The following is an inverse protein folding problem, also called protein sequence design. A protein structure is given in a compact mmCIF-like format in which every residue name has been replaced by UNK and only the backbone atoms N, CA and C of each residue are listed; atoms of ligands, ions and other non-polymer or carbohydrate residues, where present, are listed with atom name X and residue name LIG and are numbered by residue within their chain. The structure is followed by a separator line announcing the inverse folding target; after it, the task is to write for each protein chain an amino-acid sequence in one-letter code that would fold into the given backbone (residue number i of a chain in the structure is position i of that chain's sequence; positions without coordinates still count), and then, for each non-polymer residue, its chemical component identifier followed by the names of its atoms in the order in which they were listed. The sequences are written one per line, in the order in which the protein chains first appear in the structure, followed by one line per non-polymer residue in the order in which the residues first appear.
data_IF_062077385328
#
_entry.id   IF_062077385328
#
_cell.length_a   1.000
_cell.length_b   1.000
_cell.length_c   1.000
_cell.angle_alpha   90.00
_cell.angle_beta   90.00
_cell.angle_gamma   90.00
#
_symmetry.space_group_name_H-M   'P 1'
#
loop_
_entity.id
_entity.type
_entity.pdbx_description
1 polymer ?
#
# COMPACT_ATOMS: atom_id res chain seq x y z
N UNK A 1 15.05 -1.00 20.68
CA UNK A 1 14.00 -0.25 19.95
C UNK A 1 13.02 -0.76 19.53
N UNK A 2 12.77 -2.30 19.17
CA UNK A 2 11.52 -3.08 19.18
C UNK A 2 10.28 -3.51 20.79
N UNK A 3 11.68 -3.40 22.11
CA UNK A 3 10.92 -3.40 23.12
C UNK A 3 10.47 -2.26 23.96
N UNK A 4 10.91 -0.51 23.47
CA UNK A 4 10.48 0.49 24.00
C UNK A 4 9.02 0.44 23.15
N UNK A 5 8.83 0.06 22.05
CA UNK A 5 7.82 0.06 21.13
C UNK A 5 6.32 -0.62 21.77
N UNK A 6 6.92 -1.73 21.80
CA UNK A 6 5.84 -3.03 22.66
C UNK A 6 5.72 -2.25 24.06
N UNK A 7 6.20 -1.90 24.57
CA UNK A 7 5.98 -1.41 26.31
C UNK A 7 4.72 0.28 25.84
N UNK A 8 4.75 0.91 24.81
CA UNK A 8 4.42 1.86 24.60
C UNK A 8 2.71 1.69 23.83
N UNK A 9 3.05 0.89 22.74
CA UNK A 9 2.05 0.95 21.94
C UNK A 9 1.20 -0.60 21.35
N UNK A 10 0.13 -0.60 21.38
CA UNK A 10 -0.97 -1.91 21.28
C UNK A 10 -0.82 -1.33 19.37
N UNK A 11 -0.65 -0.21 18.93
CA UNK A 11 -1.31 -0.30 17.30
C UNK A 11 -0.33 -0.16 16.43
N UNK A 12 0.13 -0.51 15.23
CA UNK A 12 1.16 -0.19 14.39
C UNK A 12 0.45 0.41 13.04
N UNK A 13 1.03 1.40 11.77
CA UNK A 13 1.57 1.67 10.84
C UNK A 13 2.93 1.32 10.12
N UNK A 14 2.04 0.67 8.99
CA UNK A 14 3.63 0.54 8.42
C UNK A 14 3.94 1.69 7.90
N UNK A 15 5.12 2.30 7.75
CA UNK A 15 5.64 3.67 6.87
C UNK A 15 5.91 3.43 5.99
N UNK A 16 6.16 2.68 4.99
CA UNK A 16 6.67 2.87 4.01
C UNK A 16 6.25 1.37 3.63
N UNK A 17 6.82 0.31 3.78
CA UNK A 17 6.82 -0.77 3.68
C UNK A 17 5.68 -1.68 2.73
N UNK A 18 4.44 -1.18 2.64
CA UNK A 18 3.30 -1.52 1.86
C UNK A 18 2.67 -0.54 0.56
N UNK A 19 3.78 0.46 0.69
CA UNK A 19 3.39 1.85 -0.49
C UNK A 19 3.50 1.01 -1.54
N UNK A 20 2.76 1.05 -2.87
CA UNK A 20 3.26 0.63 -3.85
C UNK A 20 4.80 0.65 -4.62
N UNK A 21 5.23 1.61 -4.62
CA UNK A 21 6.55 2.04 -5.08
C UNK A 21 7.58 1.29 -4.37
N UNK A 22 7.25 0.95 -2.57
CA UNK A 22 8.31 0.09 -2.28
C UNK A 22 8.10 -1.67 -2.65
N UNK A 23 6.89 -1.99 -2.77
CA UNK A 23 6.51 -3.40 -3.21
C UNK A 23 6.79 -3.50 -4.40
N UNK A 24 6.47 -2.76 -4.98
CA UNK A 24 6.42 -2.96 -7.08
C UNK A 24 7.08 -1.91 -7.69
N UNK A 25 8.37 -1.97 -7.41
CA UNK A 25 9.09 -0.76 -8.28
C UNK A 25 9.65 -0.45 -9.75
N UNK A 26 9.38 -2.29 -9.96
CA UNK A 26 9.74 -2.75 -11.39
C UNK A 26 8.53 -3.57 -11.74
N UNK A 27 7.54 -3.01 -12.81
CA UNK A 27 6.19 -3.79 -13.18
C UNK A 27 6.60 -5.36 -13.10
N UNK A 28 5.68 -6.36 -12.20
CA UNK A 28 5.76 -7.52 -12.01
C UNK A 28 6.62 -7.78 -11.14
N UNK A 29 7.62 -7.07 -10.79
CA UNK A 29 8.83 -7.82 -9.75
C UNK A 29 8.35 -7.64 -7.80
N UNK A 30 7.60 -7.79 -7.75
CA UNK A 30 6.50 -7.68 -6.29
C UNK A 30 7.28 -8.29 -5.42
N UNK A 31 8.45 -7.56 -4.10
CA UNK A 31 8.45 -7.63 -3.05
C UNK A 31 8.18 -7.24 -1.66
N UNK A 32 7.82 -8.26 -1.11
CA UNK A 32 7.22 -8.17 0.06
C UNK A 32 7.81 -8.44 1.39
N UNK A 33 9.44 -8.64 1.29
CA UNK A 33 9.64 -9.46 2.31
C UNK A 33 9.73 -8.44 3.66
N UNK A 34 9.86 -7.31 3.85
CA UNK A 34 10.34 -6.41 4.78
C UNK A 34 8.50 -6.02 5.47
N UNK A 35 7.89 -5.91 4.57
CA UNK A 35 6.58 -6.08 5.29
C UNK A 35 6.26 -7.16 5.78
N UNK A 36 6.75 -8.64 5.73
CA UNK A 36 6.51 -9.90 5.95
C UNK A 36 7.14 -9.69 7.23
N UNK A 37 8.78 -9.55 7.12
CA UNK A 37 9.28 -10.05 8.75
C UNK A 37 8.62 -8.28 9.51
N UNK A 38 8.16 -7.58 9.46
CA UNK A 38 7.25 -6.52 10.36
C UNK A 38 6.09 -7.14 10.82
N UNK A 39 5.22 -8.16 10.07
CA UNK A 39 3.77 -8.56 10.18
C UNK A 39 4.00 -9.64 11.01
N UNK A 40 5.26 -10.36 11.47
CA UNK A 40 5.96 -11.51 12.20
C UNK A 40 6.37 -11.02 13.38
N UNK A 41 6.99 -9.72 13.29
CA UNK A 41 7.00 -8.50 14.52
C UNK A 41 5.69 -8.65 15.86
N UNK A 42 4.85 -7.98 14.71
CA UNK A 42 3.25 -7.45 15.18
C UNK A 42 2.72 -8.74 15.65
N UNK A 43 2.36 -9.74 14.80
CA UNK A 43 1.59 -11.11 15.15
C UNK A 43 2.77 -11.37 16.78
N UNK A 44 3.56 -11.77 16.73
CA UNK A 44 4.46 -12.30 18.09
C UNK A 44 3.93 -11.13 19.30
N UNK A 45 3.18 -9.83 19.03
CA UNK A 45 3.46 -9.27 20.06
C UNK A 45 2.22 -9.04 20.35
N UNK A 46 1.21 -9.64 19.53
CA UNK A 46 -0.15 -9.37 19.51
C UNK A 46 -0.85 -7.97 19.08
N UNK A 47 0.19 -7.21 18.50
CA UNK A 47 0.17 -5.70 17.84
C UNK A 47 -1.60 -5.64 16.93
N UNK A 48 -2.23 -5.12 17.02
CA UNK A 48 -2.78 -4.57 16.07
C UNK A 48 -2.14 -3.63 15.08
N UNK A 49 -2.70 -3.68 13.48
CA UNK A 49 -2.16 -3.12 12.41
C UNK A 49 -2.85 -2.49 11.45
N UNK A 50 -2.81 -1.39 10.93
CA UNK A 50 -3.27 -0.33 9.94
C UNK A 50 -2.74 -0.92 8.95
N UNK A 51 -3.16 -1.16 7.48
CA UNK A 51 -2.31 -1.06 6.13
C UNK A 51 -2.12 -0.02 5.56
N UNK A 52 -1.24 0.81 5.07
CA UNK A 52 -1.29 2.33 4.84
C UNK A 52 0.19 2.23 3.72
N UNK A 53 0.04 2.62 2.62
CA UNK A 53 -1.43 2.58 1.97
C UNK A 53 -1.78 1.19 0.39
N UNK A 54 -2.59 1.27 0.02
CA UNK A 54 -3.13 0.51 -1.27
C UNK A 54 -2.50 1.43 -2.24
N UNK A 55 -2.88 2.93 -2.56
CA UNK A 55 -2.76 3.55 -3.68
C UNK A 55 -2.68 4.98 -3.00
N UNK A 56 -2.19 5.58 -3.63
CA UNK A 56 -1.99 7.31 -3.66
C UNK A 56 -1.81 8.33 -4.38
N UNK A 57 -2.61 9.19 -4.50
CA UNK A 57 -2.78 9.55 -5.52
C UNK A 57 -1.40 10.79 -5.37
N UNK A 58 -0.64 10.73 -5.32
CA UNK A 58 0.73 12.03 -5.25
C UNK A 58 1.06 11.17 -6.45
N UNK A 59 1.54 11.75 -7.58
CA UNK A 59 2.20 11.03 -8.79
C UNK A 59 4.19 11.02 -8.50
N UNK A 60 4.07 11.50 -7.22
CA UNK A 60 5.67 11.44 -6.74
C UNK A 60 6.09 10.48 -6.24
N UNK A 61 4.81 9.42 -5.18
CA UNK A 61 5.00 7.95 -5.08
C UNK A 61 4.44 7.49 -5.34
N UNK A 62 3.69 7.29 -6.72
CA UNK A 62 3.24 6.45 -7.68
C UNK A 62 4.88 5.62 -7.94
N UNK A 63 4.74 4.48 -8.44
CA UNK A 63 6.08 3.48 -9.10
C UNK A 63 6.29 4.12 -10.46
N UNK A 64 7.44 4.50 -10.67
CA UNK A 64 7.78 4.94 -12.36
C UNK A 64 6.77 4.61 -13.33
N UNK A 65 6.47 3.56 -13.50
CA UNK A 65 6.52 2.55 -14.41
C UNK A 65 5.14 2.78 -14.48
N UNK A 66 3.76 3.14 -13.25
CA UNK A 66 2.79 3.34 -13.48
C UNK A 66 2.31 4.59 -14.07
N UNK A 67 3.28 5.95 -13.72
CA UNK A 67 2.68 7.28 -13.98
C UNK A 67 2.29 7.65 -15.40
N UNK A 68 2.68 6.86 -16.63
CA UNK A 68 2.76 7.47 -17.62
C UNK A 68 1.20 6.25 -18.49
N UNK A 69 0.84 5.28 -17.37
CA UNK A 69 -0.03 4.63 -17.96
C UNK A 69 -1.47 5.09 -18.05
N UNK A 70 -2.72 4.65 -18.99
CA UNK A 70 -3.96 5.49 -18.81
C UNK A 70 -4.41 4.26 -19.06
N UNK A 71 -6.21 4.67 -19.24
CA UNK A 71 -7.08 3.73 -19.25
C UNK A 71 -7.11 2.49 -18.80
N UNK A 72 -7.26 1.00 -19.98
CA UNK A 72 -7.48 -0.28 -19.38
C UNK A 72 -5.89 -0.76 -18.86
N UNK A 73 -4.62 -0.41 -19.10
CA UNK A 73 -3.69 -0.46 -18.26
C UNK A 73 -3.50 -0.39 -17.33
N UNK A 74 -3.67 1.47 -17.10
CA UNK A 74 -3.25 1.91 -15.65
C UNK A 74 -4.79 0.55 -14.72
N UNK A 75 -5.72 0.69 -15.14
CA UNK A 75 -7.04 -0.10 -14.53
C UNK A 75 -6.59 -1.75 -14.35
N UNK A 76 -5.94 -1.95 -15.21
CA UNK A 76 -5.47 -3.45 -14.97
C UNK A 76 -3.88 -3.02 -13.63
N UNK A 77 -2.83 -2.71 -13.88
CA UNK A 77 -2.42 -2.50 -12.73
C UNK A 77 -2.83 -1.76 -11.65
N UNK A 78 -3.71 -0.55 -11.50
CA UNK A 78 -4.27 -1.17 -10.24
C UNK A 78 -5.10 -1.71 -9.42
N UNK A 79 -5.92 -3.01 -10.49
CA UNK A 79 -6.48 -3.71 -9.88
C UNK A 79 -5.14 -5.32 -9.33
N UNK A 80 -3.86 -5.32 -10.19
CA UNK A 80 -3.10 -6.09 -10.08
C UNK A 80 -2.78 -5.73 -8.52
N UNK A 81 -2.15 -4.51 -8.17
CA UNK A 81 -1.85 -4.31 -6.88
C UNK A 81 -2.97 -4.35 -6.04
N UNK A 82 -4.25 -4.32 -5.92
CA UNK A 82 -5.15 -4.71 -5.00
C UNK A 82 -5.32 -5.70 -5.06
N UNK A 83 -5.50 -6.52 -5.73
CA UNK A 83 -5.29 -8.04 -5.63
C UNK A 83 -3.89 -8.95 -5.65
N UNK A 84 -2.45 -8.78 -5.35
CA UNK A 84 -1.79 -8.70 -4.82
C UNK A 84 -1.81 -8.79 -3.47
N UNK A 85 -1.62 -7.15 -3.00
CA UNK A 85 -1.94 -6.92 -1.47
C UNK A 85 -3.46 -7.77 -0.29
N UNK A 86 -4.14 -7.49 -1.18
CA UNK A 86 -5.16 -7.81 -0.02
C UNK A 86 -5.22 -9.37 -0.01
N UNK A 87 -4.86 -10.24 -1.43
CA UNK A 87 -4.70 -11.63 -1.34
C UNK A 87 -3.47 -12.30 -0.24
N UNK A 88 -2.49 -11.72 -0.16
CA UNK A 88 -1.48 -11.98 0.74
C UNK A 88 -1.80 -11.60 1.81
N UNK A 89 -2.04 -10.22 2.39
CA UNK A 89 -2.23 -10.20 3.65
C UNK A 89 -3.81 -10.26 4.35
N UNK A 90 -4.28 -10.99 3.78
CA UNK A 90 -5.65 -11.00 4.21
C UNK A 90 -6.20 -11.84 5.62
N UNK A 91 -6.62 -11.29 6.66
CA UNK A 91 -6.96 -10.79 7.91
C UNK A 91 -5.63 -10.47 8.99
N UNK A 92 -4.42 -10.09 8.33
CA UNK A 92 -3.49 -9.58 9.18
C UNK A 92 -3.53 -8.04 9.42
N UNK A 93 -4.30 -7.18 8.51
CA UNK A 93 -4.73 -5.73 8.91
C UNK A 93 -6.40 -5.62 9.07
N UNK A 94 -6.59 -4.97 10.15
CA UNK A 94 -8.19 -4.47 10.88
C UNK A 94 -8.42 -3.38 9.99
N UNK A 95 -7.92 -2.56 9.26
CA UNK A 95 -8.19 -1.85 7.82
C UNK A 95 -7.07 -1.33 6.99
N UNK A 96 -7.50 -0.72 5.98
CA UNK A 96 -6.79 -0.48 5.07
C UNK A 96 -7.22 1.25 4.73
N UNK A 97 -5.88 1.85 4.32
CA UNK A 97 -6.04 3.55 3.81
C UNK A 97 -5.96 2.77 2.07
N UNK A 98 -7.10 2.84 1.49
CA UNK A 98 -7.16 2.14 0.20
C UNK A 98 -6.63 3.18 -1.10
N UNK A 99 -6.88 4.12 -1.06
CA UNK A 99 -6.72 5.26 -1.30
C UNK A 99 -6.53 6.63 -0.95
N UNK A 100 -5.18 7.31 -0.63
CA UNK A 100 -4.98 8.05 0.57
C UNK A 100 -4.54 9.70 -0.35
N UNK A 101 -5.04 10.55 0.33
CA UNK A 101 -5.10 11.81 -0.19
C UNK A 101 -5.65 12.69 -1.25
N UNK A 102 -6.97 11.88 -1.85
CA UNK A 102 -7.44 12.18 -2.81
C UNK A 102 -8.05 13.52 -3.04
N UNK A 103 -7.99 14.34 -2.15
CA UNK A 103 -8.36 15.97 -2.40
C UNK A 103 -7.31 16.48 -2.50
N UNK A 104 -6.47 16.02 -2.43
CA UNK A 104 -5.09 16.66 -2.72
C UNK A 104 -4.45 16.35 -4.09
N UNK A 105 -4.95 15.63 -5.27
CA UNK A 105 -4.37 14.82 -6.10
C UNK A 105 -5.43 14.55 -6.98
N UNK A 106 -5.27 14.22 -8.46
CA UNK A 106 -6.54 13.91 -9.15
C UNK A 106 -5.74 12.70 -10.08
N UNK A 107 -4.55 12.36 -9.89
CA UNK A 107 -3.95 11.59 -10.44
C UNK A 107 -4.57 10.24 -11.28
N UNK A 108 -5.37 9.94 -10.46
CA UNK A 108 -6.47 8.82 -10.79
C UNK A 108 -7.62 9.06 -12.01
N UNK A 109 -8.17 10.13 -11.33
CA UNK A 109 -9.28 10.75 -12.43
C UNK A 109 -8.85 11.46 -13.70
N UNK A 110 -7.77 12.07 -13.76
CA UNK A 110 -6.87 12.79 -14.82
C UNK A 110 -6.68 11.21 -15.54
N UNK A 111 -6.41 10.56 -15.44
CA UNK A 111 -6.26 8.90 -16.75
C UNK A 111 -7.38 8.30 -16.44
N UNK A 112 -8.09 7.73 -15.52
CA UNK A 112 -9.31 7.17 -16.13
C UNK A 112 -10.72 7.81 -15.95
N UNK A 113 -10.72 8.86 -16.08
CA UNK A 113 -11.54 9.80 -15.74
C UNK A 113 -12.93 10.21 -14.84
N UNK A 114 -14.02 11.07 -14.51
CA UNK A 114 -14.29 11.69 -13.38
C UNK A 114 -14.89 11.10 -12.08
N UNK A 115 -14.92 9.49 -12.68
CA UNK A 115 -15.58 8.91 -11.71
C UNK A 115 -14.46 7.52 -11.52
N UNK A 116 -13.38 7.53 -11.42
CA UNK A 116 -12.24 7.18 -10.95
C UNK A 116 -11.62 7.41 -9.34
N UNK A 117 -13.06 7.72 -8.96
CA UNK A 117 -12.64 8.09 -7.06
C UNK A 117 -13.27 6.97 -6.55
#
# INVERSE_FOLDING_TARGET
MQEWFVERFNAAVFENELKWYATEPVRGKVNYTVADMMLEFIHRNQITVRGHNIFWENPKVTPSWVRNLTGDDLRAAVESCIQSLLSRYKGDFVHWDVNNEMLHFDFYEQRLGPNAT
#
